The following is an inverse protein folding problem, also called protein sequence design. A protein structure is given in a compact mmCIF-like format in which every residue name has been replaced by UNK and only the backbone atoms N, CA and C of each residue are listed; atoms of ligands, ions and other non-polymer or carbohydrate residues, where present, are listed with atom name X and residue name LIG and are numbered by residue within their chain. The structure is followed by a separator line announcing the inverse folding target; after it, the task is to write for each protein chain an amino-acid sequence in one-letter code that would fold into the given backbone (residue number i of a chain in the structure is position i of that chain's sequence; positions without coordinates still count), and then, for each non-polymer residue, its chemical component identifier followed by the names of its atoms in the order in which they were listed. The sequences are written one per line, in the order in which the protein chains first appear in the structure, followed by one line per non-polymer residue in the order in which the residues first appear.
data_IF_308611319304
#
_entry.id   IF_308611319304
#
_cell.length_a   1.000
_cell.length_b   1.000
_cell.length_c   1.000
_cell.angle_alpha   90.00
_cell.angle_beta   90.00
_cell.angle_gamma   90.00
#
_symmetry.space_group_name_H-M   'P 1'
#
loop_
_entity.id
_entity.type
_entity.pdbx_description
1 polymer ?
#
# COMPACT_ATOMS: atom_id res chain seq x y z
N UNK A 1 -23.47 -42.66 16.09
CA UNK A 1 -22.87 -42.06 15.54
C UNK A 1 -21.21 -41.85 16.49
N UNK A 2 -19.63 -42.46 15.67
CA UNK A 2 -18.98 -42.19 16.37
C UNK A 2 -18.00 -41.69 16.83
N UNK A 3 -17.86 -41.28 18.36
CA UNK A 3 -17.08 -39.95 18.91
C UNK A 3 -15.86 -39.78 17.69
N UNK A 4 -15.05 -40.89 17.53
CA UNK A 4 -13.96 -40.56 16.87
C UNK A 4 -14.37 -40.19 15.68
N UNK A 5 -14.66 -40.28 14.67
CA UNK A 5 -15.16 -39.93 13.59
C UNK A 5 -15.39 -38.39 13.71
N UNK A 6 -16.48 -38.13 14.76
CA UNK A 6 -17.20 -37.02 14.57
C UNK A 6 -15.54 -35.96 14.71
N UNK A 7 -14.64 -36.38 16.06
CA UNK A 7 -13.36 -36.10 16.17
C UNK A 7 -12.36 -35.68 15.08
N UNK A 8 -12.38 -36.47 14.52
CA UNK A 8 -11.40 -36.63 12.93
C UNK A 8 -11.92 -35.61 11.68
N UNK A 9 -13.50 -35.50 12.10
CA UNK A 9 -14.09 -34.33 10.67
C UNK A 9 -13.89 -33.68 11.94
N UNK A 10 -14.25 -32.49 13.17
CA UNK A 10 -13.34 -31.31 13.16
C UNK A 10 -12.03 -31.09 12.83
N UNK A 11 -11.20 -32.37 13.15
CA UNK A 11 -9.59 -31.54 12.59
C UNK A 11 -9.71 -31.74 11.38
N UNK A 12 -10.18 -32.30 10.39
CA UNK A 12 -10.04 -32.09 8.97
C UNK A 12 -10.84 -30.58 8.86
N UNK A 13 -12.09 -30.08 9.29
CA UNK A 13 -12.27 -28.99 9.05
C UNK A 13 -11.21 -28.06 9.46
N UNK A 14 -10.48 -27.69 10.87
CA UNK A 14 -10.15 -27.21 11.11
C UNK A 14 -8.73 -26.86 10.54
N UNK A 15 -8.57 -27.79 9.91
CA UNK A 15 -7.23 -28.37 8.56
C UNK A 15 -7.57 -27.42 6.87
N UNK A 16 -8.39 -28.00 6.79
CA UNK A 16 -9.35 -27.15 5.66
C UNK A 16 -9.39 -25.34 5.88
N UNK A 17 -9.62 -24.99 7.27
CA UNK A 17 -9.87 -23.61 7.28
C UNK A 17 -8.82 -23.06 7.38
N UNK A 18 -7.49 -23.59 7.78
CA UNK A 18 -6.26 -22.72 8.19
C UNK A 18 -5.56 -22.80 6.85
N UNK A 19 -5.52 -23.79 5.93
CA UNK A 19 -5.12 -23.54 4.27
C UNK A 19 -5.50 -22.72 3.71
N UNK A 20 -6.97 -23.04 3.63
CA UNK A 20 -7.49 -21.79 2.69
C UNK A 20 -7.14 -20.30 3.20
N UNK A 21 -6.93 -19.86 4.77
CA UNK A 21 -6.05 -18.90 4.95
C UNK A 21 -5.06 -18.61 4.49
N UNK A 22 -4.30 -19.44 4.08
CA UNK A 22 -2.51 -19.05 3.99
C UNK A 22 -2.39 -19.20 2.19
N UNK A 23 -3.50 -19.64 1.35
CA UNK A 23 -3.76 -19.61 -0.45
C UNK A 23 -4.15 -18.42 -0.39
N UNK A 24 -3.94 -17.24 0.08
CA UNK A 24 -3.66 -16.03 -0.25
C UNK A 24 -2.31 -15.44 -0.05
N UNK A 25 -1.57 -15.98 -1.29
CA UNK A 25 -0.14 -15.70 -1.22
C UNK A 25 0.00 -14.55 -1.92
N UNK A 26 -1.39 -14.04 -3.21
CA UNK A 26 -0.98 -12.44 -3.48
C UNK A 26 -0.44 -11.53 -3.29
N UNK A 27 -0.30 -9.98 -3.34
CA UNK A 27 0.01 -9.05 -3.05
C UNK A 27 -0.96 -8.08 -3.73
N UNK A 28 -1.54 -7.29 -3.58
CA UNK A 28 -2.17 -5.80 -3.81
C UNK A 28 -1.45 -5.46 -4.88
N UNK A 29 -2.68 -4.86 -6.18
CA UNK A 29 -1.69 -4.22 -7.09
C UNK A 29 -1.51 -2.93 -7.33
N UNK A 30 -0.17 -2.52 -7.43
CA UNK A 30 -0.33 -1.20 -7.52
C UNK A 30 -1.09 -0.19 -8.26
N UNK A 31 -1.75 0.79 -7.80
CA UNK A 31 -2.73 1.68 -8.35
C UNK A 31 -2.11 3.05 -9.14
N UNK A 32 -2.47 3.28 -9.90
CA UNK A 32 -2.16 4.31 -10.93
C UNK A 32 -1.82 5.91 -10.24
N UNK A 33 -0.72 6.89 -10.36
CA UNK A 33 -0.71 8.24 -9.40
C UNK A 33 -1.59 8.82 -10.26
N UNK A 34 -2.08 9.90 -9.05
CA UNK A 34 -2.87 10.63 -9.62
C UNK A 34 -2.76 12.20 -10.65
N UNK A 35 -3.22 12.19 -11.63
CA UNK A 35 -2.60 13.34 -12.49
C UNK A 35 -2.58 14.42 -12.04
N UNK A 36 -1.56 15.17 -12.19
CA UNK A 36 -2.25 17.05 -12.30
C UNK A 36 -3.34 17.20 -12.64
N UNK A 37 -4.08 18.24 -11.56
CA UNK A 37 -5.21 18.47 -12.67
C UNK A 37 -5.13 19.68 -13.77
N UNK A 38 -6.34 20.29 -14.69
CA UNK A 38 -5.92 20.88 -15.75
C UNK A 38 -5.60 22.20 -15.46
N UNK A 39 -6.77 22.48 -14.31
CA UNK A 39 -6.93 23.81 -14.01
C UNK A 39 -6.47 24.27 -12.55
N UNK A 40 -5.38 24.95 -12.18
CA UNK A 40 -4.61 25.32 -10.71
C UNK A 40 -5.44 26.05 -10.09
N UNK A 41 -6.67 25.69 -10.05
CA UNK A 41 -7.26 26.41 -8.53
C UNK A 41 -7.11 25.91 -7.56
N UNK A 42 -7.25 26.95 -6.54
CA UNK A 42 -6.85 25.84 -5.33
C UNK A 42 -7.73 24.83 -4.59
N UNK A 43 -9.61 24.66 -5.40
CA UNK A 43 -10.67 23.48 -5.29
C UNK A 43 -9.68 22.18 -5.58
N UNK A 44 -9.12 22.53 -7.14
CA UNK A 44 -9.04 21.44 -7.63
C UNK A 44 -6.95 21.14 -7.00
N UNK A 45 -6.21 22.33 -6.70
CA UNK A 45 -5.29 21.71 -6.11
C UNK A 45 -5.30 20.84 -4.78
N UNK A 46 -6.08 21.37 -4.05
CA UNK A 46 -6.93 20.29 -2.68
C UNK A 46 -7.20 19.15 -3.00
N UNK A 47 -7.76 18.61 -4.27
CA UNK A 47 -8.50 17.59 -4.27
C UNK A 47 -7.11 16.60 -4.99
N UNK A 48 -6.48 17.33 -5.83
CA UNK A 48 -5.11 16.87 -6.01
C UNK A 48 -4.03 16.39 -5.00
N UNK A 49 -3.98 16.94 -3.88
CA UNK A 49 -3.10 17.00 -2.20
C UNK A 49 -3.75 16.08 -1.93
N UNK A 50 -4.76 15.88 -1.61
CA UNK A 50 -5.59 15.05 -0.97
C UNK A 50 -5.48 13.14 -2.29
N UNK A 51 -5.43 13.31 -3.35
CA UNK A 51 -5.50 12.05 -3.69
C UNK A 51 -3.65 11.77 -3.67
N UNK A 52 -2.66 12.40 -3.79
CA UNK A 52 -1.24 12.35 -3.82
C UNK A 52 -1.09 11.49 -2.19
N UNK A 53 -1.47 12.42 -0.93
CA UNK A 53 -1.37 11.67 0.37
C UNK A 53 -1.92 10.36 0.38
N UNK A 54 -3.30 9.98 -0.05
CA UNK A 54 -4.04 8.67 -0.29
C UNK A 54 -3.00 8.04 -0.96
N UNK A 55 -2.35 8.24 -2.31
CA UNK A 55 -1.20 7.74 -3.08
C UNK A 55 -0.19 7.06 -1.97
N UNK A 56 0.47 8.00 -1.94
CA UNK A 56 2.14 8.05 -0.95
C UNK A 56 1.67 6.74 0.41
N UNK A 57 0.19 7.03 0.79
CA UNK A 57 0.12 6.30 1.94
C UNK A 57 -0.34 4.56 1.68
N UNK A 58 -0.86 4.56 0.62
CA UNK A 58 -1.02 3.24 0.12
C UNK A 58 0.38 2.40 -0.52
N UNK A 59 0.98 3.37 -0.80
CA UNK A 59 2.41 3.00 -0.86
C UNK A 59 3.55 2.54 0.22
N UNK A 60 3.24 3.20 0.89
CA UNK A 60 3.83 2.97 2.27
C UNK A 60 3.13 1.60 2.60
N UNK A 61 1.58 1.49 2.57
CA UNK A 61 1.18 0.50 3.40
C UNK A 61 1.46 -0.70 2.65
N UNK A 62 1.56 -0.44 0.95
CA UNK A 62 2.26 -1.65 0.77
C UNK A 62 3.22 -2.26 0.66
N UNK A 63 4.49 -1.31 0.94
CA UNK A 63 5.76 -1.64 1.14
C UNK A 63 5.58 -2.40 2.65
N UNK A 64 5.27 -1.62 3.59
CA UNK A 64 5.00 -2.16 4.88
C UNK A 64 4.23 -3.66 5.24
N UNK A 65 3.54 -3.90 4.59
CA UNK A 65 2.54 -5.39 4.29
C UNK A 65 3.15 -6.11 3.44
N UNK A 66 3.80 -6.10 2.86
CA UNK A 66 4.87 -7.06 2.08
C UNK A 66 6.16 -7.62 2.48
N UNK A 67 7.00 -6.19 3.41
CA UNK A 67 7.64 -6.84 4.38
C UNK A 67 7.44 -7.64 5.62
N UNK A 68 6.15 -7.43 5.91
CA UNK A 68 6.02 -8.00 6.91
C UNK A 68 5.45 -9.74 6.22
N UNK A 69 4.41 -9.67 5.61
CA UNK A 69 4.07 -11.00 4.73
C UNK A 69 5.35 -11.63 4.53
N UNK A 70 6.71 -11.53 3.83
CA UNK A 70 7.35 -11.87 3.55
C UNK A 70 8.86 -12.49 3.99
N UNK A 71 9.01 -11.43 5.59
CA UNK A 71 9.96 -11.32 6.47
C UNK A 71 11.19 -11.30 5.58
N UNK A 72 11.41 -11.17 4.09
CA UNK A 72 12.75 -11.20 3.45
C UNK A 72 13.71 -10.50 4.29
N UNK A 73 14.81 -11.11 4.54
CA UNK A 73 15.92 -10.36 5.07
C UNK A 73 16.68 -9.35 4.14
N UNK A 74 16.40 -9.47 2.77
CA UNK A 74 16.90 -8.22 1.65
C UNK A 74 15.73 -8.22 1.35
N UNK A 75 14.74 -7.31 1.96
CA UNK A 75 13.76 -6.23 1.66
C UNK A 75 14.35 -5.06 1.65
N UNK A 76 14.16 -4.51 0.37
CA UNK A 76 14.79 -2.80 -0.20
C UNK A 76 13.94 -1.98 1.10
N UNK A 77 15.23 -1.18 2.14
CA UNK A 77 14.58 -0.38 2.82
C UNK A 77 13.82 1.37 2.24
N UNK A 78 12.69 1.23 2.84
CA UNK A 78 12.34 3.14 2.81
C UNK A 78 12.02 3.41 3.59
N UNK A 79 11.88 4.73 3.72
CA UNK A 79 11.55 5.69 4.52
C UNK A 79 9.77 6.04 4.88
N UNK A 80 8.89 6.23 6.03
CA UNK A 80 7.87 6.59 5.82
C UNK A 80 7.99 7.97 5.37
N UNK A 81 6.23 8.15 4.97
CA UNK A 81 5.81 9.73 4.82
C UNK A 81 5.94 10.44 6.20
N UNK A 82 6.74 11.25 5.79
CA UNK A 82 6.62 12.16 6.81
C UNK A 82 5.63 13.31 6.84
N UNK A 83 4.39 13.24 7.45
CA UNK A 83 3.28 13.99 7.49
C UNK A 83 2.92 15.44 8.70
N UNK A 84 4.24 15.55 9.15
CA UNK A 84 4.07 16.63 10.32
C UNK A 84 4.75 17.28 9.38
N UNK A 85 5.59 17.63 8.35
CA UNK A 85 5.73 18.93 7.49
C UNK A 85 4.73 19.31 6.30
N UNK A 86 3.41 18.15 6.74
CA UNK A 86 2.24 19.03 5.88
C UNK A 86 1.27 19.74 6.53
N UNK A 87 1.50 21.43 5.76
CA UNK A 87 1.04 22.75 6.50
C UNK A 87 -0.77 22.17 6.65
N UNK A 88 -1.15 22.91 7.41
CA UNK A 88 -2.67 22.82 7.88
C UNK A 88 -3.58 23.89 7.53
N UNK A 89 -3.17 24.69 6.70
CA UNK A 89 -3.67 25.96 6.53
C UNK A 89 -3.75 26.09 5.00
N UNK A 90 -5.43 26.24 4.85
CA UNK A 90 -5.86 26.01 3.26
C UNK A 90 -5.86 26.98 2.33
N UNK A 91 -4.23 27.36 1.95
CA UNK A 91 -3.89 28.27 1.22
C UNK A 91 -3.21 27.76 -0.14
N UNK A 92 -3.36 28.54 -0.76
CA UNK A 92 -2.91 27.91 -2.83
C UNK A 92 -1.02 27.81 -2.34
N UNK A 93 -0.69 28.68 -1.66
CA UNK A 93 1.08 28.27 -1.50
C UNK A 93 0.86 26.92 -0.83
N UNK A 94 0.51 26.63 0.72
CA UNK A 94 0.42 25.60 1.75
C UNK A 94 0.19 24.34 0.48
N UNK A 95 -0.40 24.44 -0.15
CA UNK A 95 -1.35 23.08 -0.71
C UNK A 95 -0.36 22.83 -1.71
N UNK A 96 0.72 24.02 -2.67
CA UNK A 96 1.53 23.64 -3.10
C UNK A 96 2.54 23.09 -2.74
N UNK A 97 3.21 23.59 -1.37
CA UNK A 97 4.12 22.82 -0.69
C UNK A 97 4.17 21.63 -0.67
N UNK A 98 2.64 21.11 0.18
CA UNK A 98 2.43 19.87 0.40
C UNK A 98 2.74 18.73 -0.92
N UNK A 99 1.88 19.40 -2.26
CA UNK A 99 1.91 18.16 -2.97
C UNK A 99 3.57 18.52 -3.14
N UNK A 100 4.26 19.12 -3.26
CA UNK A 100 5.75 19.17 -3.35
C UNK A 100 6.65 18.11 -2.85
N UNK A 101 6.18 18.25 -1.17
CA UNK A 101 6.95 17.35 -0.60
C UNK A 101 5.95 15.97 -0.55
N UNK A 102 4.79 16.09 -0.86
CA UNK A 102 3.70 14.11 -1.24
C UNK A 102 4.96 14.28 -2.69
N UNK A 103 5.04 14.48 -3.67
CA UNK A 103 5.49 14.29 -5.04
C UNK A 103 7.00 13.80 -4.62
N UNK A 104 7.57 14.31 -4.14
CA UNK A 104 8.62 14.00 -3.65
C UNK A 104 8.99 12.55 -2.87
N UNK A 105 8.54 12.33 -1.65
CA UNK A 105 8.12 11.07 -0.90
C UNK A 105 7.67 10.25 -2.30
N UNK A 106 6.62 10.38 -3.68
CA UNK A 106 5.91 9.63 -4.08
C UNK A 106 7.22 8.91 -5.24
N UNK A 107 8.05 10.05 -5.35
CA UNK A 107 8.97 9.81 -6.85
C UNK A 107 10.36 8.54 -5.66
N UNK A 108 10.89 8.91 -4.51
CA UNK A 108 11.25 7.90 -3.90
C UNK A 108 10.89 6.62 -3.72
N UNK A 109 9.57 6.29 -3.32
CA UNK A 109 8.89 5.36 -2.74
C UNK A 109 8.97 4.82 -3.77
N UNK A 110 7.76 5.07 -5.03
CA UNK A 110 7.14 4.37 -6.10
C UNK A 110 8.31 3.06 -7.01
N UNK A 111 9.21 3.74 -7.25
CA UNK A 111 10.32 2.73 -7.96
C UNK A 111 10.75 1.41 -6.82
N UNK A 112 10.96 1.63 -5.52
CA UNK A 112 10.77 0.21 -4.69
C UNK A 112 9.48 -0.03 -4.76
N UNK A 113 8.17 -0.06 -4.71
CA UNK A 113 6.87 -0.16 -4.80
C UNK A 113 7.13 -1.44 -6.16
N UNK A 114 7.26 -0.56 -6.91
CA UNK A 114 7.75 -1.27 -8.04
C UNK A 114 8.07 -2.28 -8.50
N UNK A 115 9.63 -2.58 -7.90
CA UNK A 115 10.63 -3.54 -8.18
C UNK A 115 10.19 -4.66 -6.69
N UNK A 116 9.25 -4.05 -5.94
CA UNK A 116 9.05 -5.12 -4.47
C UNK A 116 7.48 -5.85 -5.52
N UNK A 117 6.66 -4.93 -6.32
CA UNK A 117 5.23 -5.55 -7.10
C UNK A 117 5.66 -6.75 -7.69
N UNK A 118 7.06 -6.32 -8.79
CA UNK A 118 7.57 -7.31 -9.78
C UNK A 118 8.14 -8.91 -8.76
N UNK A 119 8.70 -8.19 -7.91
CA UNK A 119 9.63 -9.46 -7.29
C UNK A 119 8.75 -10.24 -6.64
N UNK A 120 7.49 -10.13 -5.80
CA UNK A 120 6.60 -10.91 -5.10
C UNK A 120 4.92 -11.06 -6.02
N UNK A 121 4.53 -10.03 -6.90
CA UNK A 121 3.58 -10.67 -7.26
C UNK A 121 3.43 -11.67 -8.08
N UNK A 122 2.57 -12.91 -8.16
CA UNK A 122 2.27 -14.18 -8.82
C UNK A 122 1.82 -13.65 -10.21
N UNK A 123 1.16 -12.27 -10.40
CA UNK A 123 0.47 -11.52 -11.67
C UNK A 123 1.69 -11.49 -12.77
N UNK A 124 2.40 -11.60 -12.93
CA UNK A 124 3.14 -11.34 -14.30
C UNK A 124 2.44 -10.71 -15.47
N UNK A 125 2.19 -9.64 -15.57
CA UNK A 125 1.60 -8.89 -16.55
C UNK A 125 2.49 -9.03 -18.09
#
# INVERSE_FOLDING_TARGET
MNKKLILNLMILLQFMIFSMIFSCTSIATLPEEPKIPTELTLKNLSIYEAKLAGYALYLETFLTRTKQKFRDQNFPTFKLLDATVLRADHTLEAIQENIKHLQHYINNTKPIAFAVYKKYSKLKK
#
